data_IF_718173139505
#
_entry.id   IF_718173139505
#
_cell.length_a   1.000
_cell.length_b   1.000
_cell.length_c   1.000
_cell.angle_alpha   90.00
_cell.angle_beta   90.00
_cell.angle_gamma   90.00
#
_symmetry.space_group_name_H-M   'P 1'
#
loop_
_entity.id
_entity.type
_entity.pdbx_description
1 polymer ?
#
# COMPACT_ATOMS: atom_id res chain seq x y z
N UNK A 1 -32.23 7.85 3.14
CA UNK A 1 -32.97 8.76 3.09
C UNK A 1 -32.59 9.57 1.83
N UNK A 2 -33.33 10.32 1.33
CA UNK A 2 -33.08 10.94 0.09
C UNK A 2 -32.73 12.49 0.21
N UNK A 3 -32.72 13.17 1.51
CA UNK A 3 -31.89 14.32 1.09
C UNK A 3 -30.88 14.52 2.46
N UNK A 4 -29.41 14.53 2.19
CA UNK A 4 -28.46 14.38 2.92
C UNK A 4 -29.00 15.13 4.64
N UNK A 5 -27.97 15.06 5.46
CA UNK A 5 -28.60 15.42 6.61
C UNK A 5 -27.41 16.92 6.55
N UNK A 6 -28.18 17.93 7.26
CA UNK A 6 -27.38 19.63 7.65
C UNK A 6 -25.89 18.91 7.85
N UNK A 7 -25.64 18.15 8.68
CA UNK A 7 -24.22 17.95 8.72
C UNK A 7 -24.22 16.59 9.18
N UNK A 8 -22.52 15.73 8.80
CA UNK A 8 -22.38 14.48 8.81
C UNK A 8 -22.19 14.58 10.49
N UNK A 9 -23.16 13.26 10.58
CA UNK A 9 -23.16 12.37 11.96
C UNK A 9 -21.64 12.13 12.66
N UNK A 10 -20.57 11.59 11.49
CA UNK A 10 -19.40 11.71 12.16
C UNK A 10 -18.23 12.78 11.74
N UNK A 11 -18.17 13.20 10.74
CA UNK A 11 -17.29 14.10 10.79
C UNK A 11 -17.73 15.96 10.89
N UNK A 12 -18.87 16.23 11.24
CA UNK A 12 -19.54 17.89 11.04
C UNK A 12 -19.80 18.04 9.76
N UNK A 13 -19.09 17.49 9.01
CA UNK A 13 -19.14 18.46 7.57
C UNK A 13 -20.73 18.73 7.28
N UNK A 14 -21.20 20.54 6.39
CA UNK A 14 -22.19 20.91 6.49
C UNK A 14 -22.63 20.35 5.02
N UNK A 15 -23.90 19.33 5.33
CA UNK A 15 -24.82 19.21 4.23
C UNK A 15 -24.94 19.40 2.84
N UNK A 16 -23.93 20.79 2.48
CA UNK A 16 -23.57 21.19 1.13
C UNK A 16 -22.97 20.78 0.46
N UNK A 17 -21.88 19.99 1.66
CA UNK A 17 -20.79 19.28 0.78
C UNK A 17 -20.84 17.89 0.40
N UNK A 18 -22.56 17.54 0.37
CA UNK A 18 -22.56 16.64 -0.27
C UNK A 18 -23.12 16.36 -1.57
N UNK A 19 -22.29 15.74 -2.69
CA UNK A 19 -22.70 15.62 -4.08
C UNK A 19 -24.03 14.43 -4.15
N UNK A 20 -24.86 14.14 -4.57
CA UNK A 20 -25.61 13.08 -4.98
C UNK A 20 -24.56 11.97 -6.15
N UNK A 21 -24.71 10.97 -5.42
CA UNK A 21 -23.88 9.75 -6.27
C UNK A 21 -24.74 9.35 -7.30
N UNK A 22 -24.46 9.77 -8.60
CA UNK A 22 -25.37 8.98 -9.43
C UNK A 22 -24.91 7.69 -9.61
N UNK A 23 -26.19 7.02 -9.86
CA UNK A 23 -25.88 5.66 -9.50
C UNK A 23 -24.76 4.40 -10.84
N UNK A 24 -23.90 5.21 -11.59
CA UNK A 24 -22.75 4.58 -11.95
C UNK A 24 -21.77 4.03 -11.04
N UNK A 25 -21.78 2.47 -10.67
CA UNK A 25 -21.24 1.80 -10.29
C UNK A 25 -18.95 2.55 -9.92
N UNK A 26 -19.27 3.38 -9.22
CA UNK A 26 -18.33 3.71 -8.50
C UNK A 26 -18.19 3.64 -7.39
N UNK A 27 -17.04 2.48 -7.47
CA UNK A 27 -16.18 1.85 -6.20
C UNK A 27 -16.12 2.78 -5.66
N UNK A 28 -17.07 2.70 -3.85
CA UNK A 28 -16.28 4.35 -3.40
C UNK A 28 -15.32 4.34 -2.51
N UNK A 29 -14.26 3.64 -2.91
CA UNK A 29 -13.12 3.41 -2.26
C UNK A 29 -11.82 4.07 -3.46
N UNK A 30 -12.28 4.28 -4.88
CA UNK A 30 -11.48 4.84 -6.26
C UNK A 30 -11.18 5.99 -5.77
N UNK A 31 -10.05 6.29 -5.76
CA UNK A 31 -9.86 7.67 -6.27
C UNK A 31 -8.38 7.94 -7.37
N UNK A 32 -8.65 9.50 -7.86
CA UNK A 32 -8.04 9.86 -9.00
C UNK A 32 -6.80 10.04 -7.92
N UNK A 33 -6.12 9.24 -9.09
CA UNK A 33 -4.65 9.29 -7.93
C UNK A 33 -3.56 10.59 -7.93
N UNK A 34 -3.19 10.76 -6.73
CA UNK A 34 -2.39 12.38 -6.63
C UNK A 34 -3.57 13.03 -5.68
N UNK A 35 -5.00 12.91 -6.07
CA UNK A 35 -5.89 13.43 -5.56
C UNK A 35 -6.05 14.47 -4.31
N UNK A 36 -5.73 13.70 -3.55
CA UNK A 36 -4.67 14.59 -2.18
C UNK A 36 -3.89 15.11 -2.13
N UNK A 37 -3.47 15.89 -2.85
CA UNK A 37 -2.47 16.48 -2.90
C UNK A 37 -3.02 18.12 -3.73
N UNK A 38 -4.65 17.63 -4.73
CA UNK A 38 -5.12 18.51 -4.92
C UNK A 38 -5.97 19.58 -3.89
N UNK A 39 -5.50 20.68 -3.50
CA UNK A 39 -6.03 22.23 -2.75
C UNK A 39 -7.08 22.73 -3.83
N UNK A 40 -8.00 23.52 -3.00
CA UNK A 40 -8.65 24.33 -3.10
C UNK A 40 -7.53 25.69 -2.99
N UNK A 41 -7.66 26.87 -3.45
CA UNK A 41 -7.05 28.50 -3.65
C UNK A 41 -7.26 28.73 -1.54
N UNK A 42 -8.27 28.25 -0.89
CA UNK A 42 -8.82 28.79 -0.01
C UNK A 42 -7.95 28.31 0.81
N UNK A 43 -7.36 26.50 0.68
CA UNK A 43 -6.70 26.08 1.52
C UNK A 43 -4.98 26.55 2.20
N UNK A 44 -4.95 27.18 3.24
CA UNK A 44 -3.37 27.66 3.33
C UNK A 44 -2.43 26.54 2.72
N UNK A 45 -1.25 27.09 2.90
CA UNK A 45 -0.01 26.30 2.18
C UNK A 45 0.93 25.31 3.69
N UNK A 46 0.71 25.63 4.71
CA UNK A 46 1.09 25.22 5.96
C UNK A 46 0.58 23.69 6.05
N UNK A 47 -1.06 24.24 6.18
CA UNK A 47 -2.32 23.12 6.31
C UNK A 47 -2.03 21.94 5.37
N UNK A 48 -2.19 22.72 3.75
CA UNK A 48 -1.66 21.44 2.30
C UNK A 48 -0.67 20.53 3.35
N UNK A 49 0.70 20.83 3.28
CA UNK A 49 1.81 20.63 3.75
C UNK A 49 1.69 19.38 5.13
N UNK A 50 0.68 19.89 6.26
CA UNK A 50 0.51 19.02 7.14
C UNK A 50 -0.12 18.05 6.60
N UNK A 51 -1.61 17.68 6.00
CA UNK A 51 -2.40 17.16 5.26
C UNK A 51 -1.02 16.07 4.53
N UNK A 52 -0.22 16.37 3.61
CA UNK A 52 0.39 15.39 3.06
C UNK A 52 1.67 14.89 3.78
N UNK A 53 1.66 15.32 4.60
CA UNK A 53 2.70 14.85 5.67
C UNK A 53 2.44 13.79 6.47
N UNK A 54 1.14 14.36 7.04
CA UNK A 54 -0.41 13.17 7.57
C UNK A 54 -0.39 12.42 6.51
N UNK A 55 -1.00 12.10 5.49
CA UNK A 55 -1.21 11.33 4.47
C UNK A 55 0.15 10.19 4.24
N UNK A 56 1.39 10.57 4.26
CA UNK A 56 2.56 10.14 4.37
C UNK A 56 3.04 9.18 5.39
N UNK A 57 2.04 9.79 6.86
CA UNK A 57 2.79 8.61 7.99
C UNK A 57 1.56 7.61 7.96
N UNK A 58 1.01 7.83 7.65
CA UNK A 58 -0.57 6.70 7.63
C UNK A 58 -0.26 5.64 6.66
N UNK A 59 0.38 5.93 5.52
CA UNK A 59 0.70 5.30 3.83
C UNK A 59 1.53 4.63 4.78
N UNK A 60 2.50 4.65 5.10
CA UNK A 60 3.80 4.32 5.98
C UNK A 60 3.46 3.22 7.08
N UNK A 61 2.76 3.58 8.29
CA UNK A 61 1.89 3.03 9.01
C UNK A 61 1.20 1.88 8.72
N UNK A 62 0.34 1.92 7.97
CA UNK A 62 -0.61 0.63 7.53
C UNK A 62 0.39 -0.35 6.67
N UNK A 63 1.42 -0.12 5.11
CA UNK A 63 2.30 -0.74 5.44
C UNK A 63 3.05 -1.65 6.24
N UNK A 64 3.27 -1.03 7.31
CA UNK A 64 4.47 -1.78 8.15
C UNK A 64 3.44 -2.49 9.31
N UNK A 65 2.49 -2.08 9.46
CA UNK A 65 0.93 -2.74 10.16
C UNK A 65 0.58 -4.23 9.54
N UNK A 66 0.69 -4.14 7.55
CA UNK A 66 0.30 -5.69 7.35
C UNK A 66 1.63 -6.40 7.68
N UNK A 67 2.87 -6.34 7.58
CA UNK A 67 3.89 -6.65 8.00
C UNK A 67 3.83 -7.63 9.29
N UNK A 68 3.65 -6.75 10.09
CA UNK A 68 3.06 -7.06 11.69
C UNK A 68 2.13 -7.66 11.73
N UNK A 69 1.26 -7.54 11.66
CA UNK A 69 -0.19 -8.58 11.80
C UNK A 69 0.11 -9.81 10.88
N UNK A 70 0.58 -9.91 9.76
CA UNK A 70 0.86 -11.52 9.57
C UNK A 70 1.77 -12.18 10.06
N UNK A 71 2.54 -11.60 10.75
CA UNK A 71 4.01 -11.92 11.63
C UNK A 71 3.03 -12.27 13.05
N UNK A 72 2.17 -11.52 13.24
CA UNK A 72 1.17 -12.22 14.93
C UNK A 72 0.72 -13.05 14.67
N UNK A 73 -0.19 -13.24 13.20
CA UNK A 73 -1.05 -14.34 12.88
C UNK A 73 0.09 -15.45 12.86
N UNK A 74 1.24 -15.70 12.59
CA UNK A 74 1.90 -16.76 12.25
C UNK A 74 2.47 -17.23 13.70
N UNK A 75 2.60 -16.20 15.03
CA UNK A 75 2.98 -16.51 15.98
C UNK A 75 1.18 -16.91 17.06
N UNK A 76 0.41 -16.82 16.84
CA UNK A 76 -1.01 -17.15 17.49
C UNK A 76 -1.03 -18.67 16.84
N UNK A 77 -1.09 -19.03 15.49
CA UNK A 77 -1.27 -19.91 15.00
C UNK A 77 -0.03 -21.32 15.74
N UNK A 78 0.66 -20.99 15.81
CA UNK A 78 2.08 -21.63 16.92
C UNK A 78 1.64 -21.78 18.14
N UNK A 79 0.91 -20.95 18.36
CA UNK A 79 1.10 -21.10 20.14
C UNK A 79 -1.08 -21.57 20.17
N UNK A 80 -1.08 -22.47 19.36
CA UNK A 80 -2.52 -22.92 19.01
C UNK A 80 -3.83 -22.08 19.29
N UNK A 81 -3.56 -20.25 18.72
CA UNK A 81 -4.78 -19.72 18.94
C UNK A 81 -5.33 -19.47 17.54
N UNK A 82 -6.08 -20.39 17.03
CA UNK A 82 -6.05 -20.01 15.31
C UNK A 82 -7.28 -18.84 15.31
N UNK A 83 -8.32 -19.02 15.98
CA UNK A 83 -8.97 -17.86 15.65
C UNK A 83 -8.20 -16.33 16.04
N UNK A 84 -7.36 -15.95 16.52
CA UNK A 84 -6.65 -14.78 16.99
C UNK A 84 -5.93 -14.85 15.73
N UNK A 85 -4.93 -15.83 15.11
CA UNK A 85 -4.46 -16.09 14.41
C UNK A 85 -5.62 -15.63 12.42
N UNK A 86 -6.19 -16.09 12.65
CA UNK A 86 -7.26 -15.86 12.00
C UNK A 86 -7.96 -14.22 11.49
N UNK A 87 -7.98 -13.91 13.42
CA UNK A 87 -8.48 -12.33 12.69
C UNK A 87 -7.32 -11.35 12.79
N UNK A 88 -5.89 -11.31 12.75
CA UNK A 88 -4.76 -10.89 12.52
C UNK A 88 -4.47 -11.00 10.70
N UNK A 89 -4.44 -12.01 10.21
CA UNK A 89 -4.49 -12.30 8.73
C UNK A 89 -5.68 -11.55 8.18
N UNK A 90 -6.96 -10.99 8.97
CA UNK A 90 -8.24 -10.31 8.10
C UNK A 90 -8.02 -9.00 8.72
N UNK A 91 -7.52 -8.63 9.40
CA UNK A 91 -6.60 -7.17 9.87
C UNK A 91 -5.27 -6.46 8.62
N UNK A 92 -4.41 -7.50 8.61
CA UNK A 92 -3.78 -7.09 7.82
C UNK A 92 -4.04 -6.80 6.35
N UNK A 93 -5.24 -8.04 5.79
CA UNK A 93 -5.67 -7.73 4.23
C UNK A 93 -6.71 -6.45 4.18
N UNK A 94 -6.84 -5.86 5.44
CA UNK A 94 -7.78 -4.27 5.59
C UNK A 94 -6.85 -3.37 5.49
N UNK A 95 -5.72 -3.73 6.43
CA UNK A 95 -4.77 -2.04 6.74
C UNK A 95 -3.93 -2.77 5.05
N UNK A 96 -3.74 -3.50 3.89
CA UNK A 96 -3.50 -3.38 2.38
C UNK A 96 -4.25 -2.73 1.88
N UNK A 97 -5.40 -2.72 2.16
CA UNK A 97 -6.61 -1.76 1.42
C UNK A 97 -6.56 0.06 1.98
N UNK A 98 -5.99 0.04 3.23
CA UNK A 98 -6.02 1.26 4.01
C UNK A 98 -4.40 2.07 3.22
N UNK A 99 -3.50 1.22 2.84
CA UNK A 99 -2.27 1.42 2.44
C UNK A 99 -2.44 1.93 0.57
N UNK A 100 -3.41 1.28 -0.48
CA UNK A 100 -3.56 1.36 -1.10
C UNK A 100 -4.41 2.49 -1.24
N UNK A 101 -5.35 2.98 -0.60
CA UNK A 101 -6.13 4.19 -0.75
C UNK A 101 -5.37 5.28 -0.27
N UNK A 102 -4.27 5.28 0.73
CA UNK A 102 -3.40 6.43 0.94
C UNK A 102 -2.03 6.68 -0.63
N UNK A 103 -2.03 5.16 -0.84
CA UNK A 103 -1.09 5.11 -2.50
C UNK A 103 -1.79 6.08 -3.33
N UNK A 104 -3.38 6.07 -3.36
CA UNK A 104 -3.98 6.63 -4.58
C UNK A 104 -3.67 8.19 -4.23
N UNK A 105 -4.31 8.56 -2.90
CA UNK A 105 -4.55 9.76 -2.22
C UNK A 105 -3.40 10.77 -3.15
N UNK A 106 -1.78 9.94 -2.28
CA UNK A 106 -0.76 11.04 -2.96
C UNK A 106 -0.01 10.46 -4.14
N UNK A 107 -0.19 9.66 -4.77
CA UNK A 107 0.14 9.44 -6.07
C UNK A 107 2.02 9.50 -6.23
N UNK A 108 2.63 9.40 -5.08
CA UNK A 108 3.79 8.93 -4.95
C UNK A 108 4.36 7.96 -5.39
N UNK A 109 4.14 6.63 -4.54
CA UNK A 109 4.98 5.66 -5.15
C UNK A 109 3.78 4.79 -6.29
N UNK A 110 2.52 5.56 -6.97
CA UNK A 110 1.76 4.47 -8.29
C UNK A 110 1.38 6.14 -8.76
N UNK A 111 1.22 5.60 -10.17
CA UNK A 111 0.90 6.52 -11.21
C UNK A 111 -0.56 5.78 -11.59
N UNK A 112 -1.49 6.56 -12.40
CA UNK A 112 -2.33 6.41 -13.32
C UNK A 112 -2.22 5.47 -14.31
N UNK A 113 -1.04 5.11 -15.17
CA UNK A 113 0.02 4.49 -16.02
C UNK A 113 -0.01 3.39 -15.24
N UNK A 114 -0.66 2.05 -16.06
CA UNK A 114 -0.26 0.85 -15.99
C UNK A 114 1.02 0.60 -16.43
N UNK A 115 1.30 0.87 -17.30
CA UNK A 115 2.70 1.06 -18.11
C UNK A 115 3.89 1.77 -17.48
N UNK A 116 3.78 2.96 -17.11
CA UNK A 116 4.47 3.31 -16.07
C UNK A 116 4.72 2.52 -14.77
N UNK A 117 3.97 2.30 -14.28
CA UNK A 117 3.79 1.53 -12.81
C UNK A 117 4.70 0.29 -12.86
N UNK A 118 4.40 -0.60 -14.28
CA UNK A 118 4.90 -1.62 -14.85
C UNK A 118 6.66 -1.33 -15.24
N UNK A 119 7.00 -0.49 -15.59
CA UNK A 119 8.44 0.20 -15.59
C UNK A 119 9.17 0.52 -14.16
N UNK A 120 8.28 0.96 -13.58
CA UNK A 120 9.22 1.45 -12.06
C UNK A 120 9.48 -0.31 -11.55
N UNK A 121 8.25 -0.88 -11.37
CA UNK A 121 8.17 -2.19 -10.71
C UNK A 121 9.41 -2.88 -11.24
N UNK A 122 9.70 -2.90 -12.45
CA UNK A 122 10.79 -3.89 -13.35
C UNK A 122 12.31 -3.45 -12.62
N UNK A 123 12.36 -2.14 -12.58
CA UNK A 123 13.41 -1.77 -12.01
C UNK A 123 13.76 -1.72 -10.40
N UNK A 124 12.65 -1.65 -9.64
CA UNK A 124 12.96 -1.20 -8.49
C UNK A 124 13.01 -2.91 -7.96
N UNK A 125 12.26 -4.40 -8.78
CA UNK A 125 12.17 -5.67 -7.79
C UNK A 125 13.94 -6.14 -8.58
N UNK A 126 14.56 -5.32 -9.71
CA UNK A 126 15.91 -5.41 -9.73
C UNK A 126 16.41 -5.06 -8.80
N UNK A 127 16.81 -4.08 -8.06
CA UNK A 127 17.63 -3.53 -7.36
C UNK A 127 17.14 -4.42 -5.68
N UNK A 128 16.10 -4.52 -5.86
CA UNK A 128 15.35 -4.94 -4.30
C UNK A 128 16.34 -7.07 -4.66
N UNK A 129 16.18 -7.47 -5.69
CA UNK A 129 16.61 -8.53 -5.60
C UNK A 129 18.25 -8.67 -5.49
N UNK A 130 19.07 -7.38 -6.00
CA UNK A 130 20.42 -7.12 -6.07
C UNK A 130 20.93 -6.77 -3.84
N UNK A 131 19.98 -6.07 -3.47
CA UNK A 131 20.05 -6.05 -2.02
C UNK A 131 20.06 -6.82 -1.11
N UNK A 132 18.44 -7.64 -1.89
CA UNK A 132 18.58 -9.10 -0.45
C UNK A 132 19.70 -10.01 -0.83
N UNK A 133 19.88 -10.24 -2.18
CA UNK A 133 21.39 -10.89 -2.55
C UNK A 133 22.46 -10.55 -1.46
N UNK A 134 22.97 -9.40 -1.66
CA UNK A 134 24.40 -8.94 -0.55
C UNK A 134 23.71 -8.71 0.73
N UNK A 135 22.63 -8.72 0.84
CA UNK A 135 22.48 -9.11 2.34
C UNK A 135 22.62 -10.52 2.85
N UNK A 136 22.25 -11.68 2.10
CA UNK A 136 22.18 -12.82 2.20
C UNK A 136 23.74 -13.35 2.69
N UNK A 137 24.56 -13.00 1.56
CA UNK A 137 26.03 -13.19 1.44
C UNK A 137 26.41 -12.80 2.78
N UNK A 138 26.25 -11.56 2.78
CA UNK A 138 27.13 -10.86 4.38
C UNK A 138 26.31 -12.23 5.65
N UNK A 139 25.06 -12.70 5.51
CA UNK A 139 25.00 -13.25 6.84
C UNK A 139 25.48 -15.10 6.85
N UNK A 140 25.82 -15.48 5.19
CA UNK A 140 26.48 -15.95 5.29
C UNK A 140 27.86 -16.27 5.59
N UNK A 141 28.56 -15.44 5.63
CA UNK A 141 29.79 -15.24 6.06
C UNK A 141 30.13 -15.80 7.45
N UNK A 142 28.66 -14.65 8.08
CA UNK A 142 29.00 -14.97 9.54
C UNK A 142 27.77 -16.18 10.41
N UNK A 143 27.74 -17.06 9.24
CA UNK A 143 26.83 -18.46 9.46
C UNK A 143 25.62 -18.06 10.42
N UNK A 144 25.09 -17.42 9.97
CA UNK A 144 23.96 -16.36 10.75
C UNK A 144 22.78 -17.11 8.96
N UNK A 145 22.50 -18.50 9.20
CA UNK A 145 21.77 -19.41 8.31
C UNK A 145 20.17 -18.89 8.25
N UNK A 146 20.18 -18.94 9.36
CA UNK A 146 18.44 -18.69 9.30
C UNK A 146 18.01 -17.12 8.40
N UNK A 147 18.99 -16.39 9.00
CA UNK A 147 19.08 -14.70 7.88
C UNK A 147 19.28 -14.90 6.65
N UNK A 148 20.56 -16.03 6.23
CA UNK A 148 20.84 -15.92 4.76
C UNK A 148 19.58 -16.73 4.07
N UNK A 149 18.52 -18.03 4.93
CA UNK A 149 18.00 -18.96 4.01
C UNK A 149 17.02 -17.75 3.20
N UNK A 150 16.05 -17.30 4.37
CA UNK A 150 15.01 -16.45 4.30
C UNK A 150 15.40 -14.98 3.62
N UNK A 151 16.07 -14.48 3.45
CA UNK A 151 16.52 -13.76 2.42
C UNK A 151 17.03 -13.86 1.09
N UNK A 152 17.73 -14.96 1.36
CA UNK A 152 17.99 -15.31 -0.07
C UNK A 152 17.14 -16.22 -0.93
N UNK A 153 16.20 -16.32 -0.36
CA UNK A 153 14.56 -16.96 -0.84
C UNK A 153 13.93 -15.85 -1.18
N UNK A 154 13.96 -14.52 -0.42
CA UNK A 154 13.07 -13.41 -0.82
C UNK A 154 13.92 -12.67 -2.01
N UNK A 155 14.78 -12.81 -2.41
CA UNK A 155 15.39 -12.48 -3.52
C UNK A 155 15.56 -13.31 -4.53
N UNK A 156 14.92 -14.20 -4.46
CA UNK A 156 14.65 -15.06 -5.53
C UNK A 156 13.47 -14.66 -6.24
N UNK A 157 12.64 -14.71 -5.29
CA UNK A 157 11.31 -14.09 -5.45
C UNK A 157 10.68 -12.83 -6.28
N UNK A 158 12.18 -11.56 -5.52
CA UNK A 158 12.28 -10.51 -6.55
C UNK A 158 12.50 -10.73 -7.84
N UNK A 159 14.00 -11.53 -8.20
CA UNK A 159 13.94 -11.55 -9.27
C UNK A 159 12.59 -12.57 -10.22
N UNK A 160 11.61 -13.05 -9.72
CA UNK A 160 10.99 -13.52 -10.46
C UNK A 160 9.46 -12.57 -10.88
N UNK A 161 9.49 -11.70 -9.44
CA UNK A 161 7.99 -10.43 -9.93
C UNK A 161 8.80 -9.55 -10.93
N UNK A 162 10.25 -9.43 -11.05
CA UNK A 162 11.09 -8.24 -12.13
C UNK A 162 10.85 -8.77 -13.47
N UNK A 163 10.93 -10.42 -13.52
CA UNK A 163 10.92 -11.00 -14.37
C UNK A 163 9.25 -10.94 -15.35
N UNK A 164 8.69 -11.46 -14.71
CA UNK A 164 6.76 -11.01 -14.85
C UNK A 164 6.42 -9.94 -14.97
N UNK A 165 7.08 -9.19 -14.57
CA UNK A 165 6.40 -7.41 -14.91
C UNK A 165 7.20 -7.04 -15.66
N UNK A 166 8.28 -7.58 -16.34
CA UNK A 166 9.13 -7.03 -17.60
C UNK A 166 8.29 -8.19 -18.55
N UNK A 167 7.62 -9.38 -18.55
CA UNK A 167 7.27 -10.12 -19.33
C UNK A 167 5.80 -9.09 -19.81
N UNK A 168 5.05 -9.27 -18.44
CA UNK A 168 3.93 -8.16 -18.93
C UNK A 168 3.69 -7.08 -19.62
N UNK A 169 5.36 -6.11 -19.56
CA UNK A 169 5.24 -4.66 -20.03
C UNK A 169 5.24 -5.33 -21.20
N UNK A 170 6.32 -6.20 -21.59
CA UNK A 170 6.47 -6.77 -23.18
C UNK A 170 5.45 -6.72 -24.11
N UNK A 171 4.48 -7.64 -23.32
CA UNK A 171 2.97 -8.38 -24.04
C UNK A 171 2.02 -7.07 -24.26
N UNK A 172 1.93 -6.30 -23.16
CA UNK A 172 0.71 -5.23 -23.59
C UNK A 172 1.11 -3.76 -24.22
N UNK A 173 2.86 -3.59 -24.18
CA UNK A 173 3.30 -2.08 -24.38
C UNK A 173 4.52 -2.46 -25.37
N UNK A 174 4.71 -3.36 -25.61
CA UNK A 174 5.82 -3.63 -26.01
C UNK A 174 5.53 -3.58 -28.09
#
# INVERSE_FOLDING_TARGET
>A
GDVPPEKCPQCGVPGSKFTEQKAEMSWAAEHVVGVGKTFGADVPADVQEQIIEGLRANFNGECTEVGMYLAMARVAYREGYPEIGDYWNKAGLEEAEHAAKFAELLGEVITDSSKKNLEMRVEAENGATLGKFELAKLAKQYNLDAIHDTVHEMARDEARHGKAFEGLLKRYFG
#
